data_IF_803461079055
#
_entry.id   IF_803461079055
#
_cell.length_a   1.000
_cell.length_b   1.000
_cell.length_c   1.000
_cell.angle_alpha   90.00
_cell.angle_beta   90.00
_cell.angle_gamma   90.00
#
_symmetry.space_group_name_H-M   'P 1'
#
loop_
_entity.id
_entity.type
_entity.pdbx_description
1 polymer ?
#
# COMPACT_ATOMS: atom_id res chain seq x y z
N UNK A 1 -0.16 8.08 -3.65
CA UNK A 1 0.45 7.07 -2.84
C UNK A 1 1.69 7.35 -1.90
N UNK A 2 2.80 7.64 -2.34
CA UNK A 2 4.01 7.86 -1.66
C UNK A 2 3.78 9.43 -0.42
N UNK A 3 3.00 10.77 -1.44
CA UNK A 3 3.54 11.57 -0.83
C UNK A 3 2.02 11.68 -0.01
N UNK A 4 1.07 10.80 0.17
CA UNK A 4 0.01 10.90 1.03
C UNK A 4 0.21 11.47 2.19
N UNK A 5 1.29 10.30 3.27
CA UNK A 5 2.21 10.23 4.20
C UNK A 5 2.84 12.18 4.86
N UNK A 6 3.16 12.51 3.59
CA UNK A 6 3.92 13.78 3.75
C UNK A 6 3.52 14.70 2.93
N UNK A 7 2.06 15.06 2.49
CA UNK A 7 1.95 15.91 1.97
C UNK A 7 1.48 17.59 2.73
N UNK A 8 1.38 16.92 4.03
CA UNK A 8 1.43 18.63 4.64
C UNK A 8 2.51 18.79 5.35
N UNK A 9 3.80 18.09 5.56
CA UNK A 9 4.88 17.93 6.22
C UNK A 9 5.92 18.49 5.28
N UNK A 10 6.20 17.82 4.39
CA UNK A 10 7.88 17.71 3.77
C UNK A 10 7.73 19.91 2.88
N UNK A 11 8.93 19.89 2.02
CA UNK A 11 9.32 20.79 1.04
C UNK A 11 8.99 20.19 -0.18
N UNK A 12 8.17 21.46 -1.39
CA UNK A 12 8.39 20.86 -2.53
C UNK A 12 9.36 19.91 -3.42
N UNK A 13 10.20 20.40 -2.81
CA UNK A 13 11.23 19.36 -3.68
C UNK A 13 11.28 18.39 -3.15
N UNK A 14 10.84 18.12 -1.62
CA UNK A 14 11.09 16.68 -1.34
C UNK A 14 9.88 15.67 -1.68
N UNK A 15 9.12 16.44 -2.06
CA UNK A 15 8.22 15.68 -3.01
C UNK A 15 7.95 15.13 -4.10
N UNK A 16 8.73 16.28 -5.10
CA UNK A 16 8.79 15.60 -5.74
C UNK A 16 10.22 14.33 -6.09
N UNK A 17 11.12 14.02 -5.04
CA UNK A 17 11.98 13.55 -4.56
C UNK A 17 11.51 11.78 -4.18
N UNK A 18 10.30 12.07 -3.46
CA UNK A 18 9.77 10.96 -3.28
C UNK A 18 9.00 10.18 -3.91
N UNK A 19 8.51 11.15 -5.01
CA UNK A 19 7.69 10.75 -6.45
C UNK A 19 8.44 9.56 -7.33
N UNK A 20 9.55 10.32 -7.35
CA UNK A 20 10.33 10.19 -8.33
C UNK A 20 11.03 8.55 -7.41
N UNK A 21 11.22 8.11 -6.26
CA UNK A 21 11.74 7.42 -5.44
C UNK A 21 10.30 6.01 -5.85
N UNK A 22 9.28 6.45 -5.49
CA UNK A 22 8.17 5.98 -5.40
C UNK A 22 7.86 5.15 -6.57
N UNK A 23 8.31 6.28 -7.55
CA UNK A 23 7.91 5.47 -9.36
C UNK A 23 8.98 4.38 -9.27
N UNK A 24 10.23 4.73 -9.05
CA UNK A 24 11.05 3.50 -9.45
C UNK A 24 11.18 1.96 -8.10
N UNK A 25 10.46 2.35 -7.06
CA UNK A 25 10.73 1.19 -6.06
C UNK A 25 9.40 0.85 -6.27
N UNK A 26 8.15 1.22 -6.50
CA UNK A 26 7.28 0.05 -7.24
C UNK A 26 7.01 -0.44 -7.99
N UNK A 27 7.62 0.03 -9.19
CA UNK A 27 7.97 -0.71 -10.73
C UNK A 27 9.01 -1.56 -10.05
N UNK A 28 9.98 -1.78 -8.77
CA UNK A 28 10.65 -3.05 -9.35
C UNK A 28 10.02 -3.86 -8.28
N UNK A 29 8.84 -3.33 -7.03
CA UNK A 29 8.23 -4.28 -6.38
C UNK A 29 7.33 -5.32 -7.49
N UNK A 30 6.49 -4.67 -8.64
CA UNK A 30 5.92 -5.38 -9.75
C UNK A 30 6.66 -6.48 -10.37
N UNK A 31 7.95 -5.84 -10.74
CA UNK A 31 8.74 -6.92 -11.24
C UNK A 31 9.49 -7.99 -10.33
N UNK A 32 9.44 -8.40 -9.48
CA UNK A 32 9.64 -8.66 -8.56
C UNK A 32 8.30 -9.65 -8.16
N UNK A 33 6.95 -9.20 -7.80
CA UNK A 33 5.84 -9.74 -7.99
C UNK A 33 6.03 -11.03 -9.00
N UNK A 34 6.26 -10.67 -10.45
CA UNK A 34 6.31 -11.33 -11.76
C UNK A 34 7.00 -12.70 -11.13
N UNK A 35 8.48 -12.41 -10.84
CA UNK A 35 9.11 -13.40 -10.80
C UNK A 35 9.08 -13.93 -9.37
N UNK A 36 8.04 -13.82 -8.55
CA UNK A 36 8.16 -14.69 -7.63
C UNK A 36 6.96 -15.42 -7.44
N UNK A 37 6.13 -15.15 -8.79
CA UNK A 37 4.67 -15.69 -9.03
C UNK A 37 3.56 -15.69 -7.96
N UNK A 38 3.08 -14.87 -7.28
CA UNK A 38 2.09 -14.20 -6.49
C UNK A 38 0.76 -13.74 -7.09
N UNK A 39 -0.26 -14.19 -6.37
CA UNK A 39 -1.77 -13.32 -7.28
C UNK A 39 -1.69 -12.12 -6.46
N UNK A 40 -1.44 -10.73 -7.08
CA UNK A 40 -1.74 -9.37 -6.47
C UNK A 40 -2.67 -8.74 -8.07
N UNK A 41 -3.69 -9.55 -7.97
CA UNK A 41 -4.28 -9.22 -9.21
C UNK A 41 -4.44 -7.74 -9.94
N UNK A 42 -4.07 -6.87 -9.31
CA UNK A 42 -4.39 -5.36 -9.49
C UNK A 42 -3.07 -4.73 -9.20
N UNK A 43 -2.07 -5.57 -8.61
CA UNK A 43 -0.62 -4.66 -8.07
C UNK A 43 -0.48 -3.80 -6.49
N UNK A 44 -2.21 -3.90 -5.90
CA UNK A 44 -2.21 -3.18 -5.38
C UNK A 44 -1.06 -3.12 -3.93
N UNK A 45 -0.43 -4.17 -3.59
CA UNK A 45 0.65 -4.07 -2.69
C UNK A 45 1.72 -3.64 -3.22
N UNK A 46 1.96 -3.99 -4.36
CA UNK A 46 3.30 -3.18 -5.34
C UNK A 46 3.01 -1.89 -5.53
N UNK A 47 2.16 -1.07 -5.79
CA UNK A 47 1.44 0.13 -5.90
C UNK A 47 1.46 0.99 -4.19
N UNK A 48 0.33 0.01 -3.52
CA UNK A 48 -0.03 0.97 -2.33
C UNK A 48 0.85 0.91 -1.10
N UNK A 49 1.17 -0.47 -1.30
CA UNK A 49 2.05 -1.37 -0.09
C UNK A 49 3.64 -0.30 0.50
N UNK A 50 4.26 -0.79 -1.01
CA UNK A 50 5.72 -0.33 -1.38
C UNK A 50 5.87 1.34 -1.31
N UNK A 51 4.66 2.11 -1.87
CA UNK A 51 4.12 3.17 -1.98
C UNK A 51 4.32 4.39 -0.61
N UNK A 52 3.57 3.24 -0.33
CA UNK A 52 3.18 3.83 1.06
C UNK A 52 4.16 3.78 2.25
N UNK A 53 4.64 2.51 2.20
CA UNK A 53 6.28 2.13 2.94
C UNK A 53 7.26 3.19 2.60
N UNK A 54 7.39 3.69 1.54
CA UNK A 54 8.72 4.57 0.59
C UNK A 54 8.43 6.01 1.22
N UNK A 55 6.70 6.27 1.00
CA UNK A 55 6.58 7.38 1.44
C UNK A 55 7.00 7.93 3.31
N UNK A 56 6.13 7.02 3.88
CA UNK A 56 6.01 6.93 5.18
C UNK A 56 7.52 7.22 5.64
N UNK A 57 8.80 6.54 5.31
CA UNK A 57 9.89 6.66 5.66
C UNK A 57 10.79 7.58 4.94
N UNK A 58 10.99 7.87 3.66
CA UNK A 58 11.70 8.61 3.02
C UNK A 58 11.11 9.98 3.60
N UNK A 59 10.01 10.54 3.89
CA UNK A 59 9.82 12.19 4.02
C UNK A 59 10.54 12.35 5.57
N UNK A 60 10.91 11.85 6.48
CA UNK A 60 11.89 12.38 7.26
C UNK A 60 12.72 13.00 6.92
N UNK A 61 13.78 13.05 6.06
CA UNK A 61 14.76 13.72 5.35
C UNK A 61 14.10 15.04 4.73
N UNK A 62 12.74 15.49 4.54
CA UNK A 62 12.24 16.52 3.45
C UNK A 62 11.50 17.26 4.55
N UNK A 63 10.95 16.92 5.75
CA UNK A 63 10.17 17.71 6.79
C UNK A 63 10.82 18.91 6.81
N UNK A 64 9.25 19.79 6.60
CA UNK A 64 10.17 21.42 6.69
C UNK A 64 10.75 21.52 8.46
N UNK A 65 11.29 22.94 8.39
CA UNK A 65 12.30 22.77 9.40
C UNK A 65 11.13 23.77 10.39
N UNK A 66 10.55 23.95 9.84
CA UNK A 66 9.56 24.55 11.21
C UNK A 66 8.40 23.69 12.07
N UNK A 67 8.45 22.63 11.83
CA UNK A 67 7.88 20.87 12.22
C UNK A 67 8.57 20.10 13.16
N UNK A 68 10.04 20.07 12.43
CA UNK A 68 11.11 19.87 12.96
C UNK A 68 11.14 20.48 14.51
N UNK A 69 11.10 22.03 14.34
CA UNK A 69 11.22 22.94 15.27
C UNK A 69 10.28 22.65 16.04
N UNK A 70 8.57 22.11 15.88
CA UNK A 70 7.46 22.24 16.73
C UNK A 70 7.86 20.52 17.40
N UNK A 71 8.31 19.54 16.67
CA UNK A 71 8.53 18.29 17.43
C UNK A 71 9.63 18.85 18.58
N UNK A 72 10.36 19.18 17.91
CA UNK A 72 11.88 19.91 19.86
C UNK A 72 11.38 19.90 20.36
N UNK A 73 10.16 21.20 20.29
CA UNK A 73 9.38 22.24 21.50
C UNK A 73 8.89 20.87 22.30
N UNK A 74 7.83 20.29 21.83
CA UNK A 74 7.42 18.98 22.08
C UNK A 74 7.69 17.60 22.80
N UNK A 75 9.30 17.78 22.07
CA UNK A 75 9.90 16.43 23.22
C UNK A 75 10.70 17.47 23.97
N UNK A 76 10.29 18.24 24.31
CA UNK A 76 11.27 19.37 25.57
C UNK A 76 12.92 19.69 25.49
N UNK A 77 13.06 19.36 24.09
CA UNK A 77 14.34 19.77 23.56
C UNK A 77 14.84 19.71 22.13
N UNK A 78 15.51 18.41 21.78
CA UNK A 78 16.16 18.34 20.60
C UNK A 78 15.42 17.51 19.56
N UNK A 79 15.12 17.32 18.51
CA UNK A 79 14.18 16.36 17.74
C UNK A 79 15.11 16.47 16.44
N UNK A 80 15.70 15.21 16.14
CA UNK A 80 16.70 14.59 15.50
C UNK A 80 16.33 14.14 13.98
N UNK A 81 16.63 14.14 12.83
CA UNK A 81 15.81 13.24 12.07
C UNK A 81 16.26 11.82 11.86
N UNK A 82 17.29 11.76 12.43
CA UNK A 82 17.01 10.05 13.45
C UNK A 82 16.15 9.45 13.69
N UNK A 83 15.64 10.57 15.38
CA UNK A 83 14.41 10.51 15.92
C UNK A 83 13.20 10.15 15.34
N UNK A 84 13.05 11.20 14.49
CA UNK A 84 11.78 10.68 12.88
C UNK A 84 11.89 9.35 12.40
N UNK A 85 13.10 8.60 11.54
CA UNK A 85 12.79 8.13 10.91
C UNK A 85 13.12 6.39 12.09
N UNK A 86 13.25 6.69 13.32
CA UNK A 86 12.80 5.39 14.14
C UNK A 86 11.41 5.45 14.19
N UNK A 87 10.72 7.04 14.54
CA UNK A 87 9.34 6.73 14.69
C UNK A 87 8.51 5.91 13.17
N UNK A 88 9.14 6.70 12.41
CA UNK A 88 8.59 6.47 11.10
C UNK A 88 8.78 4.63 10.61
N UNK A 89 9.61 4.26 10.83
CA UNK A 89 9.70 2.41 10.80
C UNK A 89 9.12 2.05 11.55
N UNK A 90 8.88 2.33 13.30
CA UNK A 90 8.12 1.76 14.29
C UNK A 90 6.73 1.60 13.96
N UNK A 91 5.58 2.81 13.35
CA UNK A 91 5.00 3.08 12.81
C UNK A 91 4.40 2.72 11.58
N UNK A 92 5.13 2.20 10.16
CA UNK A 92 5.42 1.56 9.26
C UNK A 92 5.19 -0.36 9.63
N UNK A 93 5.76 -0.33 10.66
CA UNK A 93 6.33 -1.51 11.02
C UNK A 93 4.68 -2.46 12.09
N UNK A 94 4.17 -1.44 12.89
CA UNK A 94 3.00 -1.27 13.51
C UNK A 94 2.10 -1.51 12.44
N UNK A 95 1.89 -0.70 11.53
CA UNK A 95 1.04 -1.19 10.06
C UNK A 95 0.89 -2.29 9.47
N UNK A 96 2.37 -2.74 9.24
CA UNK A 96 2.59 -4.01 8.44
C UNK A 96 1.86 -5.27 9.37
N UNK A 97 2.42 -5.33 10.70
CA UNK A 97 2.07 -6.15 11.45
C UNK A 97 0.35 -6.34 11.61
N UNK A 98 -0.08 -5.39 11.89
CA UNK A 98 -1.27 -5.10 12.34
C UNK A 98 -2.25 -5.44 11.25
N UNK A 99 -2.29 -4.76 9.91
CA UNK A 99 -3.07 -5.05 8.86
C UNK A 99 -2.67 -6.70 8.40
N UNK A 100 -1.74 -7.51 8.36
CA UNK A 100 -1.00 -8.74 7.83
C UNK A 100 -1.84 -9.30 8.91
N UNK A 101 -1.64 -9.51 9.99
CA UNK A 101 -2.37 -10.25 11.18
C UNK A 101 -3.83 -10.42 10.88
N UNK A 102 -4.51 -8.97 11.32
CA UNK A 102 -5.70 -8.94 11.48
C UNK A 102 -6.83 -9.75 9.59
N UNK A 103 -6.08 -8.96 9.12
CA UNK A 103 -6.61 -8.93 7.66
C UNK A 103 -6.70 -10.89 7.63
N UNK A 104 -5.35 -11.34 7.94
CA UNK A 104 -5.09 -13.11 7.99
C UNK A 104 -6.28 -13.88 8.10
N UNK A 105 -6.29 -12.87 10.06
CA UNK A 105 -7.98 -13.70 10.96
C UNK A 105 -9.28 -13.54 9.99
N UNK A 106 -9.37 -12.64 9.32
CA UNK A 106 -10.46 -12.21 8.82
C UNK A 106 -10.61 -12.83 7.52
N UNK A 107 -9.77 -13.33 7.00
CA UNK A 107 -9.78 -13.54 5.44
C UNK A 107 -9.99 -15.52 6.96
N UNK A 108 -9.13 -15.93 7.63
CA UNK A 108 -9.37 -17.14 7.86
C UNK A 108 -11.15 -17.64 8.17
N UNK A 109 -11.66 -16.68 9.11
CA UNK A 109 -12.86 -16.51 9.33
C UNK A 109 -13.72 -16.63 8.47
N UNK A 110 -13.88 -16.14 7.89
CA UNK A 110 -14.43 -15.57 6.86
C UNK A 110 -14.95 -17.04 5.67
N UNK A 111 -13.11 -17.50 5.12
CA UNK A 111 -13.33 -18.71 4.62
C UNK A 111 -13.75 -19.90 5.10
N UNK A 112 -13.76 -20.11 6.22
CA UNK A 112 -14.09 -21.15 7.34
C UNK A 112 -15.81 -21.12 7.06
N UNK A 113 -16.96 -19.94 7.33
CA UNK A 113 -17.85 -19.53 7.49
C UNK A 113 -18.65 -19.83 5.95
N UNK A 114 -18.36 -18.83 5.45
CA UNK A 114 -18.90 -18.96 4.19
C UNK A 114 -18.25 -19.19 3.08
N UNK A 115 -17.21 -19.35 3.41
CA UNK A 115 -16.24 -19.70 1.51
C UNK A 115 -15.72 -18.16 1.18
N UNK A 116 -14.84 -17.98 0.67
CA UNK A 116 -14.10 -16.40 0.12
C UNK A 116 -13.98 -15.97 -1.12
N UNK A 117 -13.89 -17.96 -2.13
CA UNK A 117 -12.97 -17.96 -3.15
C UNK A 117 -14.18 -18.22 -4.01
N UNK A 118 -14.96 -17.96 -4.91
CA UNK A 118 -15.69 -19.17 -6.08
C UNK A 118 -15.34 -20.14 -6.52
N UNK A 119 -16.24 -20.81 -6.51
CA UNK A 119 -15.95 -22.07 -7.38
C UNK A 119 -14.95 -22.08 -8.47
N UNK A 120 -13.85 -23.45 -9.08
CA UNK A 120 -13.45 -23.48 -10.34
C UNK A 120 -14.68 -23.32 -11.29
N UNK A 121 -15.96 -23.50 -11.10
CA UNK A 121 -17.10 -23.73 -12.47
C UNK A 121 -17.61 -21.93 -12.24
N UNK A 122 -17.31 -21.52 -11.15
CA UNK A 122 -17.98 -19.54 -11.10
C UNK A 122 -17.17 -19.34 -11.83
N UNK A 123 -15.56 -19.68 -11.55
CA UNK A 123 -14.67 -18.34 -12.22
C UNK A 123 -14.22 -19.26 -13.72
N UNK A 124 -14.45 -20.06 -14.35
CA UNK A 124 -14.55 -20.52 -15.81
C UNK A 124 -16.08 -19.44 -16.92
N UNK A 125 -16.68 -19.48 -15.92
CA UNK A 125 -18.55 -19.35 -16.31
C UNK A 125 -17.69 -17.70 -16.25
N UNK A 126 -17.46 -16.97 -15.85
CA UNK A 126 -17.40 -15.54 -15.09
C UNK A 126 -18.09 -15.21 -14.36
N UNK A 127 -17.76 -14.32 -13.20
CA UNK A 127 -18.60 -13.99 -11.86
C UNK A 127 -19.62 -13.29 -12.42
N UNK A 128 -19.88 -12.35 -13.38
CA UNK A 128 -20.36 -11.87 -14.14
C UNK A 128 -21.74 -12.33 -14.21
N UNK A 129 -21.64 -13.52 -14.92
CA UNK A 129 -22.54 -14.37 -15.37
C UNK A 129 -23.30 -15.01 -13.62
N UNK A 130 -22.04 -16.02 -13.33
CA UNK A 130 -22.68 -16.86 -12.04
C UNK A 130 -22.54 -16.43 -10.93
N UNK A 131 -22.41 -14.78 -10.76
CA UNK A 131 -23.23 -14.42 -9.24
C UNK A 131 -24.29 -13.27 -9.65
N UNK A 132 -24.22 -12.37 -11.20
CA UNK A 132 -25.16 -11.54 -11.16
C UNK A 132 -26.43 -11.75 -12.58
N UNK A 133 -26.09 -12.79 -13.09
CA UNK A 133 -27.10 -13.11 -14.23
C UNK A 133 -26.96 -12.51 -15.61
N UNK A 134 -25.70 -11.87 -15.27
CA UNK A 134 -25.48 -10.56 -16.74
C UNK A 134 -23.97 -11.00 -17.29
N UNK A 135 -23.98 -10.15 -18.43
CA UNK A 135 -22.94 -10.06 -19.29
C UNK A 135 -22.05 -8.63 -19.38
N UNK A 136 -21.41 -8.31 -18.33
CA UNK A 136 -20.77 -7.21 -18.73
C UNK A 136 -21.05 -6.22 -20.08
N UNK A 137 -20.31 -7.23 -20.64
CA UNK A 137 -20.33 -6.96 -22.33
C UNK A 137 -20.48 -7.82 -23.22
N UNK A 138 -22.08 -7.13 -24.05
CA UNK A 138 -22.64 -8.07 -24.64
C UNK A 138 -21.34 -8.96 -25.70
N UNK A 139 -20.88 -10.03 -25.60
CA UNK A 139 -19.99 -11.08 -26.88
C UNK A 139 -20.97 -11.39 -27.58
N UNK A 140 -21.18 -10.26 -28.83
CA UNK A 140 -21.44 -10.53 -30.05
C UNK A 140 -20.58 -12.05 -30.28
N UNK A 141 -21.17 -13.57 -30.24
CA UNK A 141 -20.66 -14.35 -31.05
C UNK A 141 -19.91 -14.18 -32.75
N UNK A 142 -18.99 -14.25 -32.35
CA UNK A 142 -18.16 -14.22 -33.46
C UNK A 142 -18.45 -16.01 -33.99
N UNK A 143 -19.58 -16.29 -34.55
CA UNK A 143 -19.95 -17.65 -34.83
C UNK A 143 -18.95 -17.57 -36.39
#
# INVERSE_FOLDING_TARGET
VAVTPAAGVVEPYGALILGMLASILCYLAIMLKNRVGYDDSLDAFGIHGIGGIVGAISLSFFIRRSWMEEAAQAAGGSWSVMQQLGVQVAAVLVAIVYAAVLTLVILFVVNKLIGLRASNAQEMQGLDFSLHGEHGYGMVNAG
#
